data_IF_627673711170
#
_entry.id   IF_627673711170
#
_cell.length_a   1.000
_cell.length_b   1.000
_cell.length_c   1.000
_cell.angle_alpha   90.00
_cell.angle_beta   90.00
_cell.angle_gamma   90.00
#
_symmetry.space_group_name_H-M   'P 1'
#
loop_
_entity.id
_entity.type
_entity.pdbx_description
1 polymer ?
#
# COMPACT_ATOMS: atom_id res chain seq x y z
N UNK A 1 31.27 -6.62 -3.44
CA UNK A 1 30.12 -6.70 -2.59
C UNK A 1 29.07 -7.39 -4.00
N UNK A 2 27.87 -8.43 -3.23
CA UNK A 2 26.83 -8.71 -4.74
C UNK A 2 25.67 -8.47 -3.52
N UNK A 3 24.36 -7.69 -4.71
CA UNK A 3 22.88 -7.71 -4.03
C UNK A 3 22.33 -9.15 -3.72
N UNK A 4 21.27 -8.70 -3.38
CA UNK A 4 20.51 -10.16 -3.07
C UNK A 4 19.32 -10.18 -4.37
N UNK A 5 19.73 -10.85 -5.73
CA UNK A 5 19.08 -10.48 -6.78
C UNK A 5 17.37 -11.11 -6.75
N UNK A 6 17.01 -11.72 -5.18
CA UNK A 6 15.56 -12.49 -5.49
C UNK A 6 14.80 -11.54 -4.30
N UNK A 7 15.36 -10.00 -4.18
CA UNK A 7 14.74 -8.84 -3.88
C UNK A 7 13.96 -7.70 -4.68
N UNK A 8 14.46 -8.37 -5.70
CA UNK A 8 14.21 -6.41 -7.21
C UNK A 8 13.44 -7.74 -7.39
N UNK A 9 12.12 -6.07 -7.26
CA UNK A 9 10.73 -5.92 -7.99
C UNK A 9 11.00 -4.86 -9.31
N UNK A 10 10.39 -5.45 -9.93
CA UNK A 10 10.14 -4.25 -11.43
C UNK A 10 8.61 -3.47 -10.76
N UNK A 11 8.81 -2.25 -11.12
CA UNK A 11 7.53 -1.54 -11.27
C UNK A 11 7.57 -0.61 -12.63
N UNK A 12 6.79 -0.84 -13.58
CA UNK A 12 6.58 0.26 -14.94
C UNK A 12 6.19 1.26 -14.29
N UNK A 13 6.11 2.37 -15.03
CA UNK A 13 5.60 4.06 -15.14
C UNK A 13 4.88 3.66 -16.27
N UNK A 14 3.99 4.40 -16.62
CA UNK A 14 3.20 5.48 -18.06
C UNK A 14 2.30 3.85 -18.38
N UNK A 15 1.50 4.61 -19.51
CA UNK A 15 0.63 4.01 -20.32
C UNK A 15 1.52 3.53 -21.62
N UNK A 16 2.68 4.03 -21.91
CA UNK A 16 3.35 3.23 -22.97
C UNK A 16 3.57 2.11 -23.10
N UNK A 17 3.25 1.23 -22.72
CA UNK A 17 2.91 -0.24 -22.34
C UNK A 17 3.86 -0.91 -23.69
N UNK A 18 4.14 -0.55 -24.74
CA UNK A 18 5.30 -1.19 -25.41
C UNK A 18 6.89 -0.34 -24.93
N UNK A 19 7.05 0.38 -24.11
CA UNK A 19 8.57 0.83 -23.94
C UNK A 19 8.70 0.01 -22.80
N UNK A 20 7.74 -0.44 -21.97
CA UNK A 20 7.86 -1.56 -21.03
C UNK A 20 7.83 -2.54 -20.99
N UNK A 21 7.37 -3.13 -22.16
CA UNK A 21 7.01 -4.51 -22.44
C UNK A 21 8.76 -5.02 -23.23
N UNK A 22 9.65 -3.73 -23.76
CA UNK A 22 10.57 -3.78 -24.31
C UNK A 22 11.51 -4.10 -23.46
N UNK A 23 11.40 -3.42 -22.38
CA UNK A 23 12.56 -3.08 -21.03
C UNK A 23 12.71 -4.45 -20.08
N UNK A 24 13.74 -5.15 -20.41
CA UNK A 24 14.25 -6.57 -19.52
C UNK A 24 15.55 -6.01 -18.59
N UNK A 25 14.88 -5.95 -16.92
CA UNK A 25 16.29 -5.85 -16.31
C UNK A 25 16.34 -7.49 -16.20
N UNK A 26 17.53 -7.68 -16.04
CA UNK A 26 18.32 -9.31 -15.36
C UNK A 26 19.14 -8.80 -14.09
N UNK A 27 19.43 -9.90 -13.32
CA UNK A 27 20.25 -10.53 -12.10
C UNK A 27 20.69 -12.16 -12.67
N UNK A 28 22.04 -11.81 -12.85
CA UNK A 28 22.57 -13.21 -12.75
C UNK A 28 21.68 -13.91 -14.21
N UNK A 29 21.58 -13.51 -15.33
CA UNK A 29 20.80 -14.21 -16.18
C UNK A 29 19.27 -14.47 -15.72
N UNK A 30 18.78 -14.25 -14.81
CA UNK A 30 17.19 -14.23 -14.37
C UNK A 30 16.58 -12.68 -14.60
N UNK A 31 15.51 -12.70 -15.32
CA UNK A 31 14.60 -11.39 -15.91
C UNK A 31 13.69 -11.27 -14.44
N UNK A 32 13.82 -10.09 -14.23
CA UNK A 32 12.93 -9.84 -13.18
C UNK A 32 11.70 -9.00 -13.30
N UNK A 33 10.64 -10.31 -13.08
CA UNK A 33 9.10 -9.87 -13.72
C UNK A 33 8.46 -8.79 -13.10
N UNK A 34 7.66 -7.97 -13.82
CA UNK A 34 7.09 -6.43 -13.48
C UNK A 34 5.72 -6.90 -12.58
N UNK A 35 5.92 -6.34 -11.71
CA UNK A 35 4.68 -6.50 -10.66
C UNK A 35 3.98 -5.35 -10.63
N UNK A 36 2.47 -5.60 -10.73
CA UNK A 36 1.65 -4.57 -10.86
C UNK A 36 1.10 -3.48 -9.39
N UNK A 37 1.70 -4.22 -8.14
CA UNK A 37 1.86 -3.44 -6.87
C UNK A 37 3.19 -4.17 -5.69
N UNK A 38 3.57 -2.74 -5.63
CA UNK A 38 5.33 -2.97 -4.82
C UNK A 38 4.59 -2.35 -3.79
N UNK A 39 5.58 -3.11 -2.50
CA UNK A 39 5.30 -2.08 -1.50
C UNK A 39 6.95 -1.29 -1.34
N UNK A 40 6.94 0.22 -1.40
CA UNK A 40 7.53 0.71 -1.01
C UNK A 40 7.67 2.01 0.11
N UNK A 41 8.94 1.61 1.02
CA UNK A 41 8.52 2.99 2.33
C UNK A 41 7.25 2.76 3.06
N UNK A 42 6.68 1.60 2.87
CA UNK A 42 5.41 1.02 3.81
C UNK A 42 3.95 1.67 3.00
N UNK A 43 3.99 2.33 2.01
CA UNK A 43 3.03 2.65 1.09
C UNK A 43 2.96 1.25 -0.44
N UNK A 44 1.41 1.02 -0.60
CA UNK A 44 1.39 -0.02 -1.95
C UNK A 44 1.02 1.11 -2.81
N UNK A 45 2.55 0.74 -3.92
CA UNK A 45 2.02 1.72 -5.55
C UNK A 45 1.59 0.62 -6.57
N UNK A 46 1.31 1.60 -7.20
CA UNK A 46 0.17 0.45 -8.22
C UNK A 46 0.17 1.58 -9.63
N UNK A 47 1.35 1.57 -10.62
CA UNK A 47 1.65 1.89 -11.94
C UNK A 47 1.47 3.58 -11.55
N UNK A 48 2.55 3.97 -10.52
CA UNK A 48 2.61 5.71 -10.35
C UNK A 48 1.43 5.71 -9.28
N UNK A 49 0.56 5.33 -9.30
CA UNK A 49 -0.95 5.68 -8.40
C UNK A 49 -0.40 4.89 -6.96
N UNK A 50 -0.98 5.62 -5.84
CA UNK A 50 -1.41 5.41 -4.52
C UNK A 50 -2.57 4.72 -4.46
N UNK A 51 -3.73 4.83 -5.35
CA UNK A 51 -5.31 4.50 -5.20
C UNK A 51 -5.84 3.16 -4.24
N UNK A 52 -4.56 2.43 -4.69
CA UNK A 52 -4.85 1.15 -3.78
C UNK A 52 -4.35 0.52 -2.47
N UNK A 53 -3.16 1.58 -1.96
CA UNK A 53 -3.05 2.18 -0.87
C UNK A 53 -4.00 2.29 0.01
N UNK A 54 -4.54 3.69 -0.63
CA UNK A 54 -5.56 4.60 -0.50
C UNK A 54 -6.91 4.08 0.10
N UNK A 55 -7.27 3.49 -1.12
CA UNK A 55 -8.42 2.18 -0.79
C UNK A 55 -8.52 1.47 0.56
N UNK A 56 -7.04 0.43 0.72
CA UNK A 56 -7.03 -0.03 1.76
C UNK A 56 -7.26 0.63 3.13
N UNK A 57 -6.13 1.96 3.10
CA UNK A 57 -6.26 2.54 4.21
C UNK A 57 -7.52 3.05 4.56
N UNK A 58 -8.32 3.44 3.73
CA UNK A 58 -9.78 4.18 4.07
C UNK A 58 -10.40 2.58 4.28
N UNK A 59 -10.44 1.61 3.95
CA UNK A 59 -11.42 0.60 4.23
C UNK A 59 -11.04 0.30 5.74
N UNK A 60 -9.50 0.09 6.02
CA UNK A 60 -9.43 -0.01 7.63
C UNK A 60 -9.82 0.39 8.58
N UNK A 61 -10.04 1.87 8.12
CA UNK A 61 -10.32 3.09 9.56
C UNK A 61 -12.00 3.02 9.38
N UNK A 62 -12.67 2.75 8.00
CA UNK A 62 -13.86 2.30 8.40
C UNK A 62 -14.64 1.29 8.73
N UNK A 63 -13.74 0.07 8.96
CA UNK A 63 -13.97 -1.00 9.86
C UNK A 63 -13.74 -0.66 11.27
N UNK A 64 -12.82 -0.10 11.60
CA UNK A 64 -12.22 0.10 12.57
C UNK A 64 -13.47 1.32 13.62
N UNK A 65 -13.75 2.30 12.58
CA UNK A 65 -14.85 3.56 13.05
C UNK A 65 -16.56 2.68 13.44
N UNK A 66 -16.73 1.52 12.38
CA UNK A 66 -18.02 1.07 12.43
C UNK A 66 -17.70 -0.04 13.88
N UNK A 67 -16.46 -0.33 14.26
CA UNK A 67 -16.55 -0.97 15.52
C UNK A 67 -16.63 -0.26 16.87
N UNK A 68 -15.56 0.82 16.60
CA UNK A 68 -15.99 2.14 17.47
C UNK A 68 -17.27 2.62 18.16
N UNK A 69 -17.91 2.74 16.98
CA UNK A 69 -19.34 2.87 17.09
C UNK A 69 -20.67 1.57 17.61
N UNK A 70 -19.93 0.67 17.44
CA UNK A 70 -20.60 -0.38 17.70
C UNK A 70 -20.68 -0.55 19.12
N UNK A 71 -19.41 -0.80 19.68
CA UNK A 71 -18.77 -1.14 21.23
C UNK A 71 -19.34 -0.30 21.96
N UNK A 72 -18.58 0.96 21.71
CA UNK A 72 -18.65 1.90 22.88
C UNK A 72 -20.16 2.89 22.85
N UNK A 73 -21.00 2.90 23.71
CA UNK A 73 -22.44 3.28 23.58
C UNK A 73 -22.11 4.88 23.79
N UNK A 74 -21.16 5.28 24.56
CA UNK A 74 -20.90 7.06 24.96
C UNK A 74 -20.51 7.80 23.54
N UNK A 75 -21.12 8.87 23.13
CA UNK A 75 -21.20 9.59 21.97
C UNK A 75 -20.32 11.07 22.72
N UNK A 76 -20.06 11.36 23.94
CA UNK A 76 -18.63 12.04 24.07
C UNK A 76 -17.64 12.44 23.25
N UNK A 77 -17.61 13.86 22.93
CA UNK A 77 -16.47 14.34 22.15
C UNK A 77 -15.01 13.86 22.52
N UNK A 78 -15.11 14.43 23.53
CA UNK A 78 -13.70 13.71 24.13
C UNK A 78 -12.71 12.81 24.43
N UNK A 79 -14.02 11.47 24.49
CA UNK A 79 -13.89 10.09 24.24
C UNK A 79 -14.23 9.44 23.13
N UNK A 80 -14.84 9.89 21.94
CA UNK A 80 -14.66 9.91 20.35
C UNK A 80 -13.68 10.57 20.21
N UNK A 81 -12.82 11.08 20.14
CA UNK A 81 -11.58 11.74 19.96
C UNK A 81 -10.48 11.00 20.72
N UNK A 82 -10.25 10.53 22.05
CA UNK A 82 -9.47 9.29 22.43
C UNK A 82 -9.35 8.08 21.70
N UNK A 83 -10.55 7.84 21.36
CA UNK A 83 -10.86 6.43 20.90
C UNK A 83 -10.52 5.92 19.30
N UNK A 84 -10.91 8.06 18.62
CA UNK A 84 -10.08 7.52 17.20
C UNK A 84 -8.66 7.86 17.27
N UNK A 85 -8.09 8.70 18.15
CA UNK A 85 -6.65 8.92 17.65
C UNK A 85 -5.92 7.45 18.37
N UNK A 86 -6.72 6.81 18.90
CA UNK A 86 -5.82 5.43 19.69
C UNK A 86 -5.98 4.45 18.91
N UNK A 87 -7.38 4.11 18.04
CA UNK A 87 -7.98 2.69 17.32
C UNK A 87 -7.63 3.25 16.17
N UNK A 88 -8.33 3.61 15.50
CA UNK A 88 -8.48 4.13 13.88
C UNK A 88 -7.51 5.27 12.89
N UNK A 89 -6.74 6.04 13.98
CA UNK A 89 -5.66 7.07 12.76
C UNK A 89 -4.22 5.82 13.08
N UNK A 90 -4.11 4.65 14.09
CA UNK A 90 -2.93 3.76 13.53
C UNK A 90 -3.14 3.04 12.89
N UNK A 91 -4.49 2.60 12.08
CA UNK A 91 -4.31 1.29 10.75
C UNK A 91 -3.81 2.36 9.22
#
# INVERSE_FOLDING_TARGET
>A
MALNGKKFELLGYGDEHEIIQTMHYSIKGKVIMETNHVKDLGMHMSNASLTHHYSKTIDAAKKMTNWVLRTFQTRQQKCMLILWKTMVQPK
#
